data_IF_021331283636
#
_entry.id   IF_021331283636
#
_cell.length_a   1.000
_cell.length_b   1.000
_cell.length_c   1.000
_cell.angle_alpha   90.00
_cell.angle_beta   90.00
_cell.angle_gamma   90.00
#
_symmetry.space_group_name_H-M   'P 1'
#
loop_
_entity.id
_entity.type
_entity.pdbx_description
1 polymer ?
#
# COMPACT_ATOMS: atom_id res chain seq x y z
N UNK A 1 -17.49 -18.36 -1.84
CA UNK A 1 -16.37 -18.88 -2.75
C UNK A 1 -15.45 -17.90 -2.80
N UNK A 2 -13.80 -18.33 -2.58
CA UNK A 2 -12.55 -17.35 -2.94
C UNK A 2 -12.44 -17.80 -4.13
N UNK A 3 -11.75 -16.79 -4.95
CA UNK A 3 -11.28 -16.85 -6.55
C UNK A 3 -9.60 -16.73 -6.06
N UNK A 4 -8.83 -17.37 -6.67
CA UNK A 4 -7.19 -17.28 -6.80
C UNK A 4 -6.90 -15.98 -6.93
N UNK A 5 -5.84 -15.64 -6.76
CA UNK A 5 -5.59 -14.28 -7.23
C UNK A 5 -5.16 -14.52 -8.19
N UNK A 6 -5.32 -13.24 -9.31
CA UNK A 6 -5.02 -13.14 -10.81
C UNK A 6 -3.11 -12.76 -10.50
N UNK A 7 -2.33 -13.58 -11.95
CA UNK A 7 -1.46 -13.70 -12.26
C UNK A 7 -0.89 -11.99 -11.81
N UNK A 8 -1.56 -11.06 -12.37
CA UNK A 8 -1.10 -9.87 -12.34
C UNK A 8 -0.97 -8.95 -10.85
N UNK A 9 -2.13 -9.82 -10.10
CA UNK A 9 -2.06 -9.26 -8.73
C UNK A 9 -0.98 -9.82 -8.06
N UNK A 10 -0.65 -11.14 -8.41
CA UNK A 10 0.81 -11.65 -7.60
C UNK A 10 1.49 -10.88 -8.19
N UNK A 11 1.71 -10.41 -9.15
CA UNK A 11 2.90 -10.04 -10.02
C UNK A 11 3.22 -8.46 -8.84
N UNK A 12 2.01 -7.59 -8.96
CA UNK A 12 2.29 -6.23 -8.04
C UNK A 12 2.55 -6.40 -6.77
N UNK A 13 1.86 -7.67 -6.02
CA UNK A 13 2.29 -7.80 -4.42
C UNK A 13 3.87 -8.34 -4.71
N UNK A 14 4.52 -8.85 -5.63
CA UNK A 14 5.51 -9.54 -5.38
C UNK A 14 6.36 -8.13 -4.92
N UNK A 15 6.17 -7.55 -6.27
CA UNK A 15 6.99 -6.26 -6.65
C UNK A 15 6.97 -5.06 -5.29
N UNK A 16 5.68 -4.71 -4.87
CA UNK A 16 5.37 -3.69 -3.77
C UNK A 16 6.37 -4.64 -2.66
N UNK A 17 6.23 -6.19 -2.50
CA UNK A 17 6.95 -6.21 -0.95
C UNK A 17 8.71 -6.28 -1.43
N UNK A 18 8.76 -6.29 -2.48
CA UNK A 18 10.37 -5.94 -2.71
C UNK A 18 10.42 -4.58 -2.40
N UNK A 19 9.59 -3.64 -3.06
CA UNK A 19 9.66 -2.45 -2.83
C UNK A 19 9.94 -1.94 -1.04
N UNK A 20 9.24 -2.82 -0.47
CA UNK A 20 9.45 -2.16 0.34
C UNK A 20 10.12 -2.65 1.56
N UNK A 21 10.82 -4.05 1.58
CA UNK A 21 12.31 -4.61 1.67
C UNK A 21 12.98 -3.46 1.18
N UNK A 22 13.42 -2.94 -0.09
CA UNK A 22 14.50 -2.23 -0.13
C UNK A 22 13.88 -0.95 0.66
N UNK A 23 13.00 -0.11 0.72
CA UNK A 23 12.91 0.79 1.92
C UNK A 23 13.81 0.98 3.33
N UNK A 24 12.70 -0.71 3.66
CA UNK A 24 13.11 -0.99 4.90
C UNK A 24 14.80 -0.87 4.93
N UNK A 25 15.32 -1.75 4.04
CA UNK A 25 17.08 -1.60 3.90
C UNK A 25 17.84 0.00 4.22
N UNK A 26 17.17 0.74 2.88
CA UNK A 26 17.25 2.03 2.79
C UNK A 26 17.67 2.76 3.93
N UNK A 27 16.75 2.52 5.25
CA UNK A 27 16.28 2.96 6.60
C UNK A 27 17.06 3.05 7.50
N UNK A 28 17.86 1.09 7.03
CA UNK A 28 18.88 0.85 7.79
C UNK A 28 18.11 0.22 9.29
N UNK A 29 16.81 -0.33 8.42
CA UNK A 29 15.77 -1.17 9.53
C UNK A 29 16.28 -2.34 9.50
N UNK A 30 16.01 -3.35 10.53
CA UNK A 30 16.07 -4.97 10.35
C UNK A 30 14.83 -5.22 10.40
N UNK A 31 14.45 -6.37 9.74
CA UNK A 31 13.33 -6.87 10.32
C UNK A 31 12.23 -6.86 10.86
N UNK A 32 12.89 -7.03 12.30
CA UNK A 32 12.44 -6.86 13.93
C UNK A 32 12.03 -5.80 14.15
N UNK A 33 12.76 -4.46 13.75
CA UNK A 33 12.64 -3.12 14.44
C UNK A 33 11.25 -2.74 13.22
N UNK A 34 11.04 -2.51 11.93
CA UNK A 34 10.17 -2.34 11.38
C UNK A 34 9.01 -3.57 11.88
N UNK A 35 9.10 -4.83 12.06
CA UNK A 35 7.66 -5.32 12.90
C UNK A 35 7.31 -4.87 14.03
N UNK A 36 8.37 -3.95 14.82
CA UNK A 36 7.76 -3.38 16.03
C UNK A 36 7.62 -2.02 15.69
N UNK A 37 7.51 -1.22 14.76
CA UNK A 37 7.38 0.24 14.37
C UNK A 37 6.00 -0.35 13.70
N UNK A 38 5.70 -1.14 13.24
CA UNK A 38 4.54 -1.56 12.61
C UNK A 38 3.47 -2.15 13.20
N UNK A 39 4.02 -2.71 14.27
CA UNK A 39 3.03 -3.16 15.43
C UNK A 39 2.44 -5.00 15.03
N UNK A 40 3.29 -5.48 14.40
CA UNK A 40 2.96 -6.65 13.19
C UNK A 40 4.16 -7.65 14.00
N UNK A 41 4.38 -9.23 13.48
CA UNK A 41 4.84 -9.95 14.06
C UNK A 41 5.86 -10.28 13.04
N UNK A 42 7.53 -10.26 13.07
CA UNK A 42 8.12 -10.50 12.17
C UNK A 42 8.13 -11.47 10.99
N UNK A 43 7.03 -12.34 11.47
CA UNK A 43 6.91 -13.52 10.21
C UNK A 43 5.80 -12.72 9.06
N UNK A 44 5.15 -11.85 10.07
CA UNK A 44 3.85 -10.96 9.18
C UNK A 44 4.98 -9.94 8.18
N UNK A 45 5.98 -9.19 8.74
CA UNK A 45 6.85 -9.06 7.78
C UNK A 45 7.29 -9.79 6.59
N UNK A 46 7.77 -10.42 7.29
CA UNK A 46 8.54 -11.24 6.21
C UNK A 46 7.59 -12.39 4.81
N UNK A 47 6.44 -12.54 5.31
CA UNK A 47 5.15 -12.29 4.22
C UNK A 47 4.90 -11.48 3.49
N UNK A 48 4.90 -10.40 3.97
CA UNK A 48 4.31 -8.90 2.86
C UNK A 48 5.80 -8.80 2.07
N UNK A 49 6.79 -8.87 2.48
CA UNK A 49 8.02 -8.60 1.63
C UNK A 49 8.54 -9.47 0.88
N UNK A 50 7.56 -10.84 0.98
CA UNK A 50 8.02 -12.09 0.16
C UNK A 50 6.66 -11.60 -0.92
N UNK A 51 6.02 -11.03 -0.97
CA UNK A 51 5.16 -10.41 -1.94
C UNK A 51 3.29 -11.46 -2.01
N UNK A 52 3.34 -11.87 -0.37
CA UNK A 52 1.66 -13.03 0.37
C UNK A 52 0.99 -11.51 0.07
N UNK A 53 0.03 -12.04 -0.86
CA UNK A 53 -0.80 -10.92 -1.31
C UNK A 53 -2.08 -11.18 -0.15
N UNK A 54 -2.00 -12.14 0.39
CA UNK A 54 -3.19 -12.29 1.48
C UNK A 54 -2.61 -11.89 2.85
N UNK A 55 -1.83 -11.04 2.73
CA UNK A 55 -1.22 -10.09 3.90
C UNK A 55 -2.46 -8.71 4.16
N UNK A 56 -3.31 -8.82 5.34
CA UNK A 56 -4.37 -7.68 5.17
C UNK A 56 -4.04 -6.23 4.78
N UNK A 57 -4.65 -5.61 4.56
CA UNK A 57 -4.49 -4.04 4.13
C UNK A 57 -4.09 -3.48 5.23
N UNK A 58 -4.81 -4.29 7.04
CA UNK A 58 -4.32 -2.97 7.28
C UNK A 58 -2.92 -2.92 8.17
N UNK A 59 -2.61 -4.51 7.60
CA UNK A 59 -0.97 -4.86 8.08
C UNK A 59 -0.04 -3.86 7.03
N UNK A 60 -0.22 -3.93 5.91
CA UNK A 60 0.21 -3.13 4.72
C UNK A 60 -0.04 -1.67 4.91
N UNK A 61 -0.95 -1.18 5.53
CA UNK A 61 -1.02 0.20 5.47
C UNK A 61 -0.27 0.49 6.83
N UNK A 62 0.04 -0.10 8.06
CA UNK A 62 1.33 0.68 9.31
C UNK A 62 2.86 -0.11 8.52
N UNK A 63 2.68 -1.03 7.57
CA UNK A 63 4.09 -0.80 7.78
C UNK A 63 4.72 0.81 6.71
N UNK A 64 3.88 0.78 5.76
CA UNK A 64 3.58 2.02 4.87
C UNK A 64 3.68 3.41 5.76
N UNK A 65 3.25 3.44 6.84
CA UNK A 65 3.17 4.56 8.07
C UNK A 65 4.68 4.47 8.89
N UNK A 66 4.80 2.79 9.21
CA UNK A 66 6.52 2.94 10.02
C UNK A 66 7.22 3.36 8.45
N UNK A 67 7.42 3.24 7.37
CA UNK A 67 8.07 3.21 6.30
C UNK A 67 7.61 5.01 5.57
N UNK A 68 6.97 5.72 6.31
CA UNK A 68 6.48 7.33 5.66
C UNK A 68 6.08 7.11 4.55
N UNK A 69 5.29 6.15 3.94
CA UNK A 69 4.74 6.40 2.97
C UNK A 69 3.23 5.69 2.80
N UNK A 70 2.83 5.99 3.89
CA UNK A 70 1.34 6.20 3.88
C UNK A 70 0.82 7.20 3.07
N UNK A 71 1.17 8.38 2.97
CA UNK A 71 0.57 9.36 2.14
C UNK A 71 0.57 9.11 0.89
N UNK A 72 1.32 8.61 0.52
CA UNK A 72 2.14 8.03 -0.90
C UNK A 72 1.00 7.43 -1.50
N UNK A 73 0.22 6.22 -0.64
CA UNK A 73 -0.53 4.99 -0.65
C UNK A 73 -1.82 5.70 -0.83
N UNK A 74 -2.46 6.93 -0.16
CA UNK A 74 -3.48 7.22 -0.14
C UNK A 74 -3.57 8.22 -1.54
N UNK A 75 -2.51 8.90 -1.96
CA UNK A 75 -2.46 9.34 -2.87
C UNK A 75 -2.46 8.92 -4.48
N UNK A 76 -1.66 7.81 -4.22
CA UNK A 76 -2.30 6.83 -5.44
C UNK A 76 -3.23 5.99 -5.67
N UNK A 77 -4.14 6.22 -4.96
CA UNK A 77 -5.59 5.69 -4.78
C UNK A 77 -6.78 7.11 -5.14
N UNK A 78 -5.88 8.29 -5.02
CA UNK A 78 -6.84 9.68 -4.99
C UNK A 78 -7.42 9.65 -6.74
N UNK A 79 -8.36 9.84 -7.05
CA UNK A 79 -8.80 10.26 -8.64
C UNK A 79 -8.92 11.46 -8.72
N UNK A 80 -8.52 12.48 -7.68
CA UNK A 80 -8.20 13.96 -7.74
C UNK A 80 -6.90 14.32 -8.07
N UNK A 81 -5.62 12.95 -8.08
CA UNK A 81 -4.04 13.58 -8.56
C UNK A 81 -4.47 12.77 -9.66
N UNK A 82 -4.90 12.83 -10.55
CA UNK A 82 -5.62 12.79 -11.91
C UNK A 82 -5.90 13.50 -12.81
N UNK A 83 -5.70 13.83 -13.70
CA UNK A 83 -6.26 14.66 -14.96
C UNK A 83 -7.95 14.01 -14.85
N UNK A 84 -7.82 12.61 -15.53
CA UNK A 84 -9.09 12.16 -15.75
C UNK A 84 -9.71 11.67 -14.70
N UNK A 85 -9.27 11.87 -13.35
CA UNK A 85 -10.54 11.31 -12.37
C UNK A 85 -10.58 12.93 -12.20
N UNK A 86 -10.43 14.20 -12.45
CA UNK A 86 -10.56 15.39 -11.72
C UNK A 86 -12.02 15.82 -12.69
N UNK A 87 -11.62 15.47 -14.21
CA UNK A 87 -12.31 15.80 -15.21
C UNK A 87 -13.78 14.83 -15.06
N UNK A 88 -13.33 13.52 -14.81
CA UNK A 88 -15.03 12.61 -14.82
C UNK A 88 -15.31 13.10 -13.55
N UNK A 89 -15.28 13.40 -12.41
CA UNK A 89 -15.66 13.52 -11.33
C UNK A 89 -16.81 14.63 -11.68
N UNK A 90 -16.02 15.65 -12.66
CA UNK A 90 -16.50 16.87 -12.57
C UNK A 90 -18.16 16.48 -13.64
N UNK A 91 -17.98 15.95 -14.45
CA UNK A 91 -19.18 15.32 -15.14
C UNK A 91 -20.08 14.00 -14.82
N UNK A 92 -20.17 13.63 -13.79
CA UNK A 92 -20.43 12.20 -13.47
C UNK A 92 -21.26 12.20 -11.95
N UNK A 93 -20.16 13.10 -10.81
CA UNK A 93 -20.74 12.99 -9.42
C UNK A 93 -21.49 14.11 -9.45
N UNK A 94 -22.51 13.97 -8.72
CA UNK A 94 -23.49 15.52 -8.05
C UNK A 94 -22.79 16.63 -8.00
N UNK A 95 -23.39 17.50 -7.93
CA UNK A 95 -22.92 18.63 -7.35
C UNK A 95 -22.62 18.78 -5.69
N UNK A 96 -21.14 19.25 -5.39
CA UNK A 96 -21.45 19.37 -4.05
C UNK A 96 -19.91 20.37 -3.67
N UNK A 97 -20.39 21.00 -2.41
CA UNK A 97 -19.18 21.64 -1.86
C UNK A 97 -17.94 21.03 -2.05
N UNK A 98 -16.94 21.67 -2.69
CA UNK A 98 -15.52 20.93 -2.43
C UNK A 98 -14.32 21.68 -1.37
N UNK A 99 -14.29 20.79 -0.88
CA UNK A 99 -13.49 21.33 0.57
C UNK A 99 -11.77 21.79 0.15
N UNK A 100 -11.43 22.77 0.27
CA UNK A 100 -10.33 23.42 0.20
C UNK A 100 -9.11 22.53 1.30
#
# INVERSE_FOLDING_TARGET
>A
MKHPSSPTVKLAAKQIGENLATWRKLYNLTSQQIADKAAVSRATISRLENGDPKVSLETFLNVCRALSSLDAVVEATDPYETDYGRIRADQVLPQRVRRS
#
